data_IF_567702642885
#
_entry.id   IF_567702642885
#
_cell.length_a   1.000
_cell.length_b   1.000
_cell.length_c   1.000
_cell.angle_alpha   90.00
_cell.angle_beta   90.00
_cell.angle_gamma   90.00
#
_symmetry.space_group_name_H-M   'P 1'
#
loop_
_entity.id
_entity.type
_entity.pdbx_description
1 polymer ?
#
# COMPACT_ATOMS: atom_id res chain seq x y z
N UNK A 1 16.52 18.21 -0.20
CA UNK A 1 16.05 19.21 0.48
C UNK A 1 14.07 18.94 0.61
N UNK A 2 14.43 19.63 1.62
CA UNK A 2 12.27 19.48 1.99
C UNK A 2 11.29 19.28 0.83
N UNK A 3 11.24 19.56 -0.51
CA UNK A 3 10.78 19.35 -1.23
C UNK A 3 10.56 18.28 -2.02
N UNK A 4 12.44 17.60 -2.07
CA UNK A 4 12.21 16.20 -2.38
C UNK A 4 12.19 15.08 -1.39
N UNK A 5 11.49 15.46 0.00
CA UNK A 5 10.95 14.57 0.86
C UNK A 5 9.42 14.46 0.52
N UNK A 6 9.15 15.59 0.15
CA UNK A 6 7.65 15.69 -0.01
C UNK A 6 7.08 14.55 -1.44
N UNK A 7 8.03 14.77 -2.26
CA UNK A 7 8.25 14.15 -3.64
C UNK A 7 7.72 12.54 -3.28
N UNK A 8 9.06 12.28 -2.60
CA UNK A 8 9.44 11.08 -1.82
C UNK A 8 7.92 10.32 -1.75
N UNK A 9 7.31 10.76 -0.22
CA UNK A 9 5.87 10.75 0.19
C UNK A 9 5.33 10.57 -0.42
N UNK A 10 4.69 11.73 -1.56
CA UNK A 10 3.68 11.27 -2.82
C UNK A 10 4.32 10.17 -3.45
N UNK A 11 5.32 9.53 -4.13
CA UNK A 11 5.22 8.61 -4.44
C UNK A 11 5.11 7.36 -4.32
N UNK A 12 5.35 7.13 -2.64
CA UNK A 12 4.85 6.02 -1.70
C UNK A 12 3.58 5.97 -1.61
N UNK A 13 2.71 7.25 -1.83
CA UNK A 13 1.18 6.93 -2.36
C UNK A 13 0.71 6.95 -3.38
N UNK A 14 1.62 7.40 -4.58
CA UNK A 14 1.10 6.65 -5.59
C UNK A 14 1.38 5.18 -6.13
N UNK A 15 2.63 4.22 -5.45
CA UNK A 15 2.67 2.95 -5.11
C UNK A 15 1.32 2.35 -4.12
N UNK A 16 0.55 3.10 -3.62
CA UNK A 16 -0.67 2.69 -3.31
C UNK A 16 -1.81 2.86 -4.05
N UNK A 17 -1.77 3.68 -4.74
CA UNK A 17 -2.77 3.98 -6.08
C UNK A 17 -2.58 2.55 -6.84
N UNK A 18 -1.19 2.29 -7.47
CA UNK A 18 -0.95 1.38 -8.31
C UNK A 18 -1.02 -0.02 -7.66
N UNK A 19 -0.76 -0.41 -6.59
CA UNK A 19 -1.77 -1.23 -5.65
C UNK A 19 -2.82 -1.82 -5.77
N UNK A 20 -3.86 -0.80 -5.58
CA UNK A 20 -5.24 -0.82 -5.96
C UNK A 20 -5.84 -1.07 -7.08
N UNK A 21 -5.13 -0.13 -8.15
CA UNK A 21 -4.94 -1.18 -9.52
C UNK A 21 -5.16 -1.86 -10.18
N UNK A 22 -4.22 -2.42 -9.85
CA UNK A 22 -3.46 -4.17 -10.03
C UNK A 22 -4.57 -5.08 -9.12
N UNK A 23 -5.03 -4.59 -7.70
CA UNK A 23 -5.86 -5.88 -6.63
C UNK A 23 -6.91 -6.37 -8.40
N UNK A 24 -7.16 -6.29 -8.57
CA UNK A 24 -8.38 -7.13 -9.84
C UNK A 24 -7.71 -7.59 -10.87
N UNK A 25 -6.48 -7.15 -11.96
CA UNK A 25 -5.38 -7.95 -12.50
C UNK A 25 -4.02 -8.47 -11.87
N UNK A 26 -3.43 -8.22 -11.18
CA UNK A 26 -2.52 -8.74 -11.10
C UNK A 26 -2.64 -8.51 -9.35
N UNK A 27 -2.52 -9.59 -8.36
CA UNK A 27 -2.73 -9.87 -7.24
C UNK A 27 -1.13 -9.87 -6.45
N UNK A 28 -0.44 -10.59 -6.99
CA UNK A 28 0.71 -10.56 -6.90
C UNK A 28 2.30 -8.98 -7.05
N UNK A 29 1.80 -8.62 -7.96
CA UNK A 29 2.20 -6.69 -8.09
C UNK A 29 1.60 -6.01 -7.20
N UNK A 30 0.03 -6.07 -7.33
CA UNK A 30 -0.12 -5.23 -6.32
C UNK A 30 0.12 -5.41 -4.76
N UNK A 31 0.35 -6.71 -4.15
CA UNK A 31 0.76 -7.29 -3.12
C UNK A 31 2.83 -6.13 -3.39
N UNK A 32 3.42 -6.60 -4.14
CA UNK A 32 4.64 -5.86 -4.40
C UNK A 32 4.91 -4.41 -4.50
N UNK A 33 4.04 -3.28 -4.60
CA UNK A 33 3.63 -2.28 -4.90
C UNK A 33 3.35 -1.53 -3.51
N UNK A 34 2.66 -2.52 -2.61
CA UNK A 34 2.39 -2.58 -1.01
C UNK A 34 3.40 -2.31 -0.27
N UNK A 35 4.65 -3.53 -0.41
CA UNK A 35 6.05 -3.39 -0.10
C UNK A 35 6.80 -2.07 -0.81
N UNK A 36 6.66 -1.86 -1.92
CA UNK A 36 7.45 -0.51 -2.30
C UNK A 36 7.02 0.73 -1.39
N UNK A 37 5.88 0.94 -1.65
CA UNK A 37 5.54 1.97 -0.60
C UNK A 37 6.08 1.93 0.58
N UNK A 38 6.14 1.16 1.67
CA UNK A 38 6.30 0.49 2.81
C UNK A 38 8.27 1.00 3.06
N UNK A 39 9.00 0.58 1.98
CA UNK A 39 9.99 1.29 1.65
C UNK A 39 10.33 2.38 1.63
N UNK A 40 9.29 3.29 0.90
CA UNK A 40 9.62 4.86 0.71
C UNK A 40 9.04 5.27 2.04
N UNK A 41 8.09 5.07 2.42
CA UNK A 41 7.60 5.35 3.59
C UNK A 41 8.70 5.34 4.77
N UNK A 42 9.49 4.09 4.69
CA UNK A 42 10.27 4.02 5.87
C UNK A 42 11.84 5.32 5.84
N UNK A 43 11.39 5.19 4.65
CA UNK A 43 13.23 6.04 4.05
C UNK A 43 13.23 7.48 4.16
N UNK A 44 11.41 8.13 4.01
CA UNK A 44 11.46 9.20 4.07
C UNK A 44 11.63 9.96 5.55
N UNK A 45 10.73 8.54 6.50
CA UNK A 45 10.46 8.71 8.09
C UNK A 45 12.16 8.94 8.63
N UNK A 46 13.21 8.29 8.25
CA UNK A 46 14.33 8.27 8.38
C UNK A 46 15.35 9.53 8.18
N UNK A 47 14.98 10.24 7.01
CA UNK A 47 15.71 11.28 6.67
C UNK A 47 15.27 12.51 7.20
N UNK A 48 14.11 12.22 7.77
CA UNK A 48 13.36 13.58 8.75
C UNK A 48 13.50 13.03 10.14
N UNK A 49 13.95 12.33 10.48
CA UNK A 49 14.09 12.04 11.71
C UNK A 49 15.54 12.63 12.27
N UNK A 50 16.88 12.04 10.72
CA UNK A 50 18.12 12.59 10.74
C UNK A 50 18.13 13.89 10.80
N UNK A 51 17.22 14.92 10.14
CA UNK A 51 16.96 16.53 10.07
C UNK A 51 16.91 17.18 11.42
N UNK A 52 15.74 16.39 11.96
CA UNK A 52 15.25 16.92 13.04
C UNK A 52 16.49 16.87 14.10
N UNK A 53 16.81 15.68 14.46
CA UNK A 53 17.85 15.50 15.20
C UNK A 53 19.18 16.55 15.01
N UNK A 54 19.51 16.63 13.74
CA UNK A 54 20.67 18.00 13.49
C UNK A 54 20.11 19.41 14.37
N UNK A 55 18.83 19.43 14.12
CA UNK A 55 18.65 21.21 14.20
C UNK A 55 18.59 21.41 16.07
N UNK A 56 18.28 20.00 16.43
CA UNK A 56 18.27 20.14 18.40
C UNK A 56 19.48 20.29 18.75
N UNK A 57 20.94 20.03 17.90
CA UNK A 57 22.13 20.33 17.97
C UNK A 57 22.26 22.17 17.96
N UNK A 58 21.59 22.85 17.67
CA UNK A 58 22.00 23.97 17.04
C UNK A 58 20.87 25.19 17.51
N UNK A 59 21.80 26.11 18.35
CA UNK A 59 21.05 26.80 19.52
C UNK A 59 20.22 28.09 19.32
N UNK A 60 20.58 28.61 17.95
CA UNK A 60 20.28 29.58 17.42
C UNK A 60 19.55 29.12 15.91
N UNK A 61 17.72 28.78 15.91
CA UNK A 61 17.29 28.55 14.71
C UNK A 61 16.58 30.27 14.20
N UNK A 62 16.53 30.80 12.73
CA UNK A 62 16.15 31.94 12.34
C UNK A 62 14.85 31.80 12.05
N UNK A 63 13.55 32.78 11.90
CA UNK A 63 11.85 32.10 11.31
C UNK A 63 11.91 31.04 10.46
N UNK A 64 13.00 31.41 9.58
CA UNK A 64 12.98 30.49 8.03
C UNK A 64 12.85 29.12 8.65
N UNK A 65 14.23 28.91 9.43
CA UNK A 65 14.04 27.41 9.97
C UNK A 65 13.45 26.87 11.27
N UNK A 66 12.77 27.65 11.90
CA UNK A 66 11.83 27.20 12.52
C UNK A 66 10.43 26.93 11.45
N UNK A 67 10.24 27.70 10.56
CA UNK A 67 9.41 27.12 9.76
C UNK A 67 9.72 25.87 9.01
N UNK A 68 10.77 25.43 8.42
CA UNK A 68 11.02 24.61 7.77
C UNK A 68 10.82 23.48 8.95
N UNK A 69 11.04 23.29 10.44
CA UNK A 69 11.25 22.46 11.70
C UNK A 69 9.75 22.49 11.67
N UNK A 70 8.52 23.04 11.74
CA UNK A 70 7.65 22.84 11.52
C UNK A 70 6.96 21.70 10.54
N UNK A 71 7.26 22.18 9.66
CA UNK A 71 7.04 21.85 7.83
C UNK A 71 7.47 20.14 7.71
N UNK A 72 8.70 20.08 8.39
CA UNK A 72 9.56 18.61 8.89
C UNK A 72 8.74 17.71 10.35
N UNK A 73 8.72 18.32 10.96
CA UNK A 73 7.50 17.53 12.00
C UNK A 73 6.30 17.05 11.74
N UNK A 74 5.34 18.20 10.62
CA UNK A 74 3.86 17.39 10.01
C UNK A 74 4.32 16.71 9.11
N UNK A 75 5.39 16.56 8.17
CA UNK A 75 5.52 15.61 7.28
C UNK A 75 6.09 13.99 7.97
N UNK A 76 6.56 14.43 9.15
CA UNK A 76 6.94 13.06 9.89
C UNK A 76 6.32 12.59 10.43
N UNK A 77 4.79 13.65 11.26
CA UNK A 77 3.81 12.66 11.43
C UNK A 77 2.98 11.98 10.31
N UNK A 78 2.64 12.80 9.18
CA UNK A 78 1.83 12.29 8.32
C UNK A 78 2.46 10.92 7.80
N UNK A 79 4.00 11.07 7.33
CA UNK A 79 4.49 9.69 7.05
C UNK A 79 4.76 8.47 7.95
N UNK A 80 4.48 8.94 9.36
CA UNK A 80 4.40 7.50 10.35
C UNK A 80 2.90 7.20 10.56
N UNK A 81 2.36 7.84 10.16
CA UNK A 81 0.33 7.63 10.20
C UNK A 81 0.45 6.48 9.05
N UNK A 82 0.75 7.01 7.65
CA UNK A 82 0.71 6.62 6.18
C UNK A 82 1.60 5.19 6.00
N UNK A 83 2.95 4.96 6.69
CA UNK A 83 3.87 3.65 7.05
C UNK A 83 2.64 2.89 8.08
N UNK A 84 2.05 3.21 9.11
CA UNK A 84 1.85 1.77 9.56
C UNK A 84 0.03 1.47 9.50
N UNK A 85 -0.64 2.38 8.82
CA UNK A 85 -1.82 2.03 8.18
C UNK A 85 -1.80 1.08 6.77
N UNK A 86 -0.04 1.44 5.83
CA UNK A 86 0.38 1.03 4.85
C UNK A 86 0.96 -0.82 5.65
N UNK A 87 1.19 -1.13 6.65
CA UNK A 87 1.65 -2.31 6.84
C UNK A 87 0.89 -2.81 7.44
N UNK A 88 -0.31 -2.33 8.11
CA UNK A 88 -1.87 -3.00 8.27
C UNK A 88 -1.96 -3.66 7.05
N UNK A 89 -2.29 -2.67 5.82
CA UNK A 89 -2.85 -2.94 4.28
C UNK A 89 -2.05 -4.14 4.28
N UNK A 90 -0.73 -4.48 4.25
CA UNK A 90 0.28 -5.54 3.77
C UNK A 90 -0.25 -6.78 4.98
N UNK A 91 -0.29 -6.54 6.10
CA UNK A 91 -0.28 -7.75 6.95
C UNK A 91 -2.10 -8.21 6.61
N UNK A 92 -2.93 -7.59 6.28
CA UNK A 92 -4.64 -8.15 5.53
C UNK A 92 -4.33 -8.64 4.93
N UNK A 93 -3.67 -7.86 3.35
CA UNK A 93 -3.25 -8.56 2.21
C UNK A 93 -3.05 -10.12 2.42
N UNK A 94 -1.82 -9.81 3.42
CA UNK A 94 -0.79 -11.61 3.51
C UNK A 94 -1.58 -12.54 4.06
N UNK A 95 -2.67 -11.83 5.36
CA UNK A 95 -3.64 -12.73 5.71
C UNK A 95 -4.21 -13.48 5.04
N UNK A 96 -4.78 -12.90 3.68
CA UNK A 96 -6.06 -13.39 2.84
C UNK A 96 -5.13 -14.46 1.97
N UNK A 97 -3.59 -14.08 1.46
CA UNK A 97 -2.87 -15.18 1.14
C UNK A 97 -3.06 -16.49 1.65
N UNK A 98 -2.82 -16.38 3.19
CA UNK A 98 -2.65 -17.36 3.93
C UNK A 98 -4.15 -18.26 3.72
N UNK A 99 -4.84 -17.60 3.93
CA UNK A 99 -6.12 -18.34 4.00
C UNK A 99 -6.64 -18.85 2.45
N UNK A 100 -5.84 -18.16 1.13
CA UNK A 100 -5.89 -19.14 -0.24
C UNK A 100 -4.98 -20.34 0.14
N UNK A 101 -3.83 -20.48 0.68
CA UNK A 101 -2.98 -21.51 0.65
C UNK A 101 -3.95 -22.67 1.75
N UNK A 102 -4.32 -22.24 2.95
CA UNK A 102 -5.41 -23.04 3.46
C UNK A 102 -6.24 -23.43 2.79
N UNK A 103 -7.03 -23.54 1.79
CA UNK A 103 -7.81 -23.72 0.58
C UNK A 103 -7.24 -24.66 -0.22
N UNK A 104 -6.19 -24.54 -0.26
CA UNK A 104 -4.70 -25.60 -1.01
C UNK A 104 -4.97 -24.83 -1.99
N UNK A 105 -4.76 -23.46 -2.52
CA UNK A 105 -4.26 -22.61 -3.58
C UNK A 105 -3.30 -21.98 -2.91
N UNK A 106 -2.22 -21.67 -3.92
CA UNK A 106 -0.59 -21.39 -3.92
C UNK A 106 -0.27 -20.22 -4.19
N UNK A 107 0.41 -19.24 -3.68
CA UNK A 107 0.48 -17.81 -4.34
C UNK A 107 1.12 -18.16 -5.88
N UNK A 108 2.08 -19.63 -5.96
CA UNK A 108 2.43 -19.87 -7.75
C UNK A 108 1.14 -20.01 -8.61
N UNK A 109 0.38 -20.53 -8.33
CA UNK A 109 -0.69 -20.80 -8.84
C UNK A 109 -1.81 -19.93 -8.78
N UNK A 110 -2.26 -18.51 -7.90
CA UNK A 110 -2.76 -17.28 -8.62
C UNK A 110 -1.68 -16.30 -9.49
N UNK A 111 0.10 -16.95 -9.46
CA UNK A 111 0.75 -16.07 -10.52
C UNK A 111 0.73 -16.76 -11.75
N UNK A 112 0.34 -17.81 -11.93
CA UNK A 112 -0.18 -18.03 -13.49
C UNK A 112 -1.48 -17.62 -13.88
N UNK A 113 -2.41 -17.44 -12.96
CA UNK A 113 -3.79 -16.56 -13.05
C UNK A 113 -3.48 -15.03 -13.44
N UNK A 114 -2.73 -14.67 -12.60
CA UNK A 114 -2.03 -12.99 -12.95
C UNK A 114 -1.12 -13.37 -13.94
N UNK A 115 -0.29 -13.94 -14.65
CA UNK A 115 -0.23 -13.91 -15.85
C UNK A 115 -0.83 -13.43 -17.33
N UNK A 116 -1.48 -14.66 -17.23
CA UNK A 116 -2.69 -14.70 -18.48
C UNK A 116 -3.62 -13.62 -17.66
N UNK A 117 -3.65 -12.65 -17.01
CA UNK A 117 -4.63 -11.49 -16.51
C UNK A 117 -3.82 -10.98 -17.19
N UNK A 118 -2.74 -10.23 -17.13
CA UNK A 118 -1.79 -9.37 -17.47
C UNK A 118 -1.41 -9.33 -18.76
N UNK A 119 -1.41 -10.32 -19.14
CA UNK A 119 -1.33 -10.63 -20.81
C UNK A 119 -1.98 -9.91 -21.28
N UNK A 120 -3.61 -10.33 -21.27
CA UNK A 120 -4.54 -10.40 -21.90
C UNK A 120 -5.33 -9.07 -21.40
N UNK A 121 -5.28 -8.48 -20.07
CA UNK A 121 -5.65 -7.12 -19.60
C UNK A 121 -7.16 -7.49 -19.29
N UNK A 122 -7.64 -9.28 -19.08
CA UNK A 122 -8.98 -9.50 -18.55
C UNK A 122 -9.11 -9.46 -17.23
N UNK A 123 -10.35 -8.79 -16.63
CA UNK A 123 -10.38 -9.13 -15.26
C UNK A 123 -9.84 -10.49 -14.80
N UNK A 124 -9.37 -10.61 -13.53
CA UNK A 124 -9.46 -12.07 -12.60
C UNK A 124 -10.57 -12.27 -12.32
N UNK A 125 -11.59 -11.90 -12.22
CA UNK A 125 -12.90 -12.05 -11.83
C UNK A 125 -13.42 -13.56 -13.47
N UNK A 126 -13.47 -12.60 -14.39
CA UNK A 126 -14.03 -13.62 -15.88
C UNK A 126 -12.84 -14.76 -15.77
N UNK A 127 -11.48 -14.48 -15.60
CA UNK A 127 -11.08 -16.35 -15.04
C UNK A 127 -11.09 -16.73 -14.95
N UNK A 128 -11.28 -16.24 -13.44
CA UNK A 128 -11.89 -17.40 -12.45
C UNK A 128 -13.18 -18.07 -12.53
N UNK A 129 -13.86 -17.32 -13.18
CA UNK A 129 -14.97 -17.89 -13.62
C UNK A 129 -14.64 -19.13 -14.85
N UNK A 130 -14.59 -18.45 -15.92
CA UNK A 130 -14.09 -19.57 -16.77
C UNK A 130 -12.97 -20.57 -16.69
N UNK A 131 -12.55 -20.85 -15.70
CA UNK A 131 -11.25 -21.70 -14.97
C UNK A 131 -11.99 -22.25 -13.76
N UNK A 132 -12.66 -21.84 -13.04
CA UNK A 132 -13.50 -22.78 -12.05
C UNK A 132 -14.60 -22.99 -12.38
N UNK A 133 -15.58 -22.58 -13.25
CA UNK A 133 -17.29 -22.34 -13.59
C UNK A 133 -17.70 -23.89 -13.33
N UNK A 134 -17.18 -24.91 -13.38
CA UNK A 134 -17.30 -25.85 -12.63
C UNK A 134 -17.26 -26.40 -11.50
N UNK A 135 -16.03 -26.41 -10.53
CA UNK A 135 -15.69 -25.91 -9.39
C UNK A 135 -16.12 -25.04 -8.61
N UNK A 136 -17.54 -25.15 -8.41
CA UNK A 136 -18.29 -24.09 -7.56
C UNK A 136 -17.87 -23.33 -6.46
N UNK A 137 -17.29 -24.53 -5.44
CA UNK A 137 -16.80 -24.40 -4.67
C UNK A 137 -15.52 -23.70 -4.20
N UNK A 138 -14.79 -23.84 -5.28
CA UNK A 138 -12.84 -23.22 -5.43
C UNK A 138 -13.63 -21.86 -5.90
N UNK A 139 -14.61 -21.72 -6.81
CA UNK A 139 -14.95 -20.41 -7.58
C UNK A 139 -15.36 -19.47 -6.33
N UNK A 140 -16.27 -19.78 -5.82
CA UNK A 140 -16.80 -18.98 -4.10
C UNK A 140 -15.65 -18.88 -3.12
N UNK A 141 -14.83 -19.69 -3.09
CA UNK A 141 -14.07 -19.36 -2.13
C UNK A 141 -13.04 -18.31 -2.77
N UNK A 142 -12.47 -18.09 -4.21
CA UNK A 142 -11.54 -17.55 -4.65
C UNK A 142 -12.38 -16.23 -5.09
N UNK A 143 -13.72 -15.96 -5.33
CA UNK A 143 -14.45 -14.45 -4.76
C UNK A 143 -14.67 -14.07 -4.15
N UNK A 144 -15.21 -14.71 -2.60
CA UNK A 144 -14.94 -14.27 -1.13
C UNK A 144 -13.50 -13.77 -0.92
N UNK A 145 -12.50 -14.03 -1.61
CA UNK A 145 -11.14 -13.64 -1.23
C UNK A 145 -11.36 -12.05 -1.85
N UNK A 146 -11.49 -11.82 -2.95
CA UNK A 146 -11.62 -10.97 -3.89
C UNK A 146 -11.79 -9.49 -3.30
N UNK A 147 -13.41 -9.67 -2.84
CA UNK A 147 -14.09 -8.96 -1.97
C UNK A 147 -13.23 -8.62 -0.77
N UNK A 148 -12.92 -9.43 0.14
CA UNK A 148 -12.43 -9.10 1.21
C UNK A 148 -10.99 -8.20 0.94
N UNK A 149 -9.92 -8.55 0.30
CA UNK A 149 -9.62 -7.24 -0.75
C UNK A 149 -9.46 -6.13 -1.20
N UNK A 150 -10.84 -5.84 -1.64
CA UNK A 150 -11.56 -5.32 -1.77
C UNK A 150 -11.93 -4.25 -0.74
N UNK A 151 -12.72 -4.96 -0.08
CA UNK A 151 -12.75 -4.09 1.94
C UNK A 151 -11.93 -4.00 2.34
N UNK A 152 -10.73 -4.65 2.59
CA UNK A 152 -9.24 -3.88 2.88
C UNK A 152 -8.91 -2.51 2.22
N UNK A 153 -9.10 -2.73 1.12
CA UNK A 153 -8.45 -1.34 0.31
C UNK A 153 -9.27 -0.11 0.72
N UNK A 154 -10.69 -0.38 0.75
CA UNK A 154 -11.73 0.54 1.08
C UNK A 154 -11.60 0.99 2.54
N UNK A 155 -11.24 0.06 2.97
CA UNK A 155 -10.98 0.73 4.61
C UNK A 155 -9.83 1.42 4.59
N UNK A 156 -8.69 1.50 3.91
CA UNK A 156 -7.73 2.06 3.60
C UNK A 156 -7.52 3.28 3.37
N UNK A 157 -8.48 3.81 2.00
CA UNK A 157 -8.80 4.82 1.15
C UNK A 157 -9.45 5.95 2.39
N UNK A 158 -10.63 4.93 3.58
CA UNK A 158 -11.29 5.92 4.62
C UNK A 158 -10.43 6.30 6.11
N UNK A 159 -9.21 5.63 6.21
CA UNK A 159 -8.50 6.41 6.71
C UNK A 159 -7.17 7.44 6.26
N UNK A 160 -7.29 7.41 4.59
CA UNK A 160 -6.27 8.56 4.08
C UNK A 160 -7.67 9.39 3.74
N UNK A 161 -8.75 9.27 3.65
CA UNK A 161 -10.11 10.42 3.46
C UNK A 161 -9.61 10.98 5.00
N UNK A 162 -9.43 10.71 6.11
CA UNK A 162 -9.18 10.64 7.46
C UNK A 162 -8.22 12.40 7.72
N UNK A 163 -7.05 11.87 7.08
CA UNK A 163 -5.73 12.55 6.93
C UNK A 163 -5.94 13.85 5.82
N UNK A 164 -6.81 13.61 4.92
CA UNK A 164 -7.06 14.80 4.30
C UNK A 164 -8.00 15.87 4.47
N UNK A 165 -8.92 16.00 5.30
CA UNK A 165 -9.89 16.14 5.73
C UNK A 165 -9.75 17.22 7.27
N UNK A 166 -8.24 17.13 8.22
CA UNK A 166 -7.88 17.81 8.65
C UNK A 166 -7.01 18.66 8.69
N UNK A 167 -7.19 19.44 7.32
CA UNK A 167 -6.63 20.72 6.39
C UNK A 167 -8.15 21.81 6.18
#
# INVERSE_FOLDING_TARGET
TFGQLQILYEDAYLKIIEARLLRNNDLIKSKGKIQDAIKIYYRVRNLLNERLEIIIESADLSEEDEFVDEKERELLEKTSSALTATITLKNEIEGVFKKLEEKGIREKDLRKISDLTYEYNVNLYDIIVDTFGQDRKTKDIIMGILKEIDTIFNEYDKLKELELKVF
#
